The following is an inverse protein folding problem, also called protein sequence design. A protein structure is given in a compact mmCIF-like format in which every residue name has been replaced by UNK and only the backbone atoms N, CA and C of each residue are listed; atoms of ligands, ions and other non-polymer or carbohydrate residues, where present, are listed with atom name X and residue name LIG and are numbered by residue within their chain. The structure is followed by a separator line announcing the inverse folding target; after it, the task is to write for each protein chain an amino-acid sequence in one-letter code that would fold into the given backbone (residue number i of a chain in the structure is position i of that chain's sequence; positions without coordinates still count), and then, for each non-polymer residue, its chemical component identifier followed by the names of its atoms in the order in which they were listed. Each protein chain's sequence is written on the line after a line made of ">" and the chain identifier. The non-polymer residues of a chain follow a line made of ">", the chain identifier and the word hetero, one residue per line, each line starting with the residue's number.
data_IF_693270743179
#
_entry.id   IF_693270743179
#
_cell.length_a   1.000
_cell.length_b   1.000
_cell.length_c   1.000
_cell.angle_alpha   90.00
_cell.angle_beta   90.00
_cell.angle_gamma   90.00
#
_symmetry.space_group_name_H-M   'P 1'
#
loop_
_entity.id
_entity.type
_entity.pdbx_description
1 polymer ?
#
# COMPACT_ATOMS: atom_id res chain seq x y z
N UNK A 1 23.96 -30.99 11.26
CA UNK A 1 23.11 -29.77 12.66
C UNK A 1 22.04 -29.24 11.38
N UNK A 2 21.89 -29.66 10.04
CA UNK A 2 20.66 -29.36 9.05
C UNK A 2 19.62 -29.54 9.77
N UNK A 3 18.84 -30.76 10.31
CA UNK A 3 18.10 -31.20 10.56
C UNK A 3 17.15 -30.54 11.43
N UNK A 4 17.85 -29.99 12.15
CA UNK A 4 17.20 -29.14 13.56
C UNK A 4 16.61 -28.21 13.29
N UNK A 5 17.09 -27.46 12.78
CA UNK A 5 16.97 -26.01 12.04
C UNK A 5 15.58 -26.23 11.41
N UNK A 6 15.43 -27.04 10.25
CA UNK A 6 14.36 -27.11 10.04
C UNK A 6 12.97 -27.66 10.74
N UNK A 7 12.92 -28.85 11.75
CA UNK A 7 12.54 -29.15 12.78
C UNK A 7 12.05 -28.01 13.39
N UNK A 8 12.64 -27.10 14.22
CA UNK A 8 12.11 -25.65 14.87
C UNK A 8 11.38 -25.18 13.82
N UNK A 9 11.82 -24.64 13.09
CA UNK A 9 11.20 -24.02 11.64
C UNK A 9 9.58 -24.71 11.75
N UNK A 10 9.91 -26.21 11.71
CA UNK A 10 8.57 -26.54 11.09
C UNK A 10 7.69 -26.62 12.44
N UNK A 11 8.17 -26.65 13.60
CA UNK A 11 7.67 -26.68 15.00
C UNK A 11 7.23 -25.36 15.27
N UNK A 12 7.33 -24.52 14.97
CA UNK A 12 7.25 -23.20 14.89
C UNK A 12 5.71 -22.62 14.11
N UNK A 13 6.13 -22.91 12.63
CA UNK A 13 4.92 -22.55 11.70
C UNK A 13 3.63 -23.74 12.26
N UNK A 14 3.88 -25.00 12.98
CA UNK A 14 3.12 -25.70 13.61
C UNK A 14 2.08 -24.87 14.53
N UNK A 15 3.28 -24.17 15.47
CA UNK A 15 2.63 -23.64 16.27
C UNK A 15 1.80 -22.23 16.13
N UNK A 16 2.64 -21.44 15.44
CA UNK A 16 1.56 -20.91 14.77
C UNK A 16 0.32 -21.12 13.74
N UNK A 17 0.13 -22.14 13.64
CA UNK A 17 -1.14 -22.68 12.85
C UNK A 17 -2.45 -22.95 13.64
N UNK A 18 -1.53 -23.59 15.26
CA UNK A 18 -2.43 -23.67 15.99
C UNK A 18 -2.90 -22.91 17.63
N UNK A 19 -1.88 -21.58 17.39
CA UNK A 19 -2.13 -20.81 18.27
C UNK A 19 -3.41 -19.80 17.99
N UNK A 20 -4.60 -20.04 18.24
CA UNK A 20 -5.24 -19.22 18.19
C UNK A 20 -5.11 -17.81 18.34
N UNK A 21 -5.54 -16.67 17.75
CA UNK A 21 -4.46 -15.43 17.07
C UNK A 21 -4.06 -14.97 18.49
N UNK A 22 -2.86 -15.03 18.47
CA UNK A 22 -2.69 -14.03 19.48
C UNK A 22 -2.66 -12.59 19.15
N UNK A 23 -3.24 -12.13 20.03
CA UNK A 23 -4.24 -10.66 20.00
C UNK A 23 -3.00 -9.71 19.37
N UNK A 24 -1.73 -10.04 18.61
CA UNK A 24 -0.55 -9.20 18.49
C UNK A 24 -0.83 -9.25 16.26
N UNK A 25 -1.40 -10.15 16.10
CA UNK A 25 -1.45 -9.83 14.67
C UNK A 25 -2.52 -10.01 13.69
N UNK A 26 -3.04 -8.55 13.01
CA UNK A 26 -3.86 -8.24 12.40
C UNK A 26 -5.25 -9.21 11.69
N UNK A 27 -6.41 -9.36 11.97
CA UNK A 27 -7.57 -9.72 11.43
C UNK A 27 -7.54 -9.92 9.96
N UNK A 28 -8.28 -11.03 9.69
CA UNK A 28 -8.37 -10.80 8.00
C UNK A 28 -9.30 -9.39 7.62
N UNK A 29 -10.17 -8.94 8.45
CA UNK A 29 -10.85 -7.87 7.97
C UNK A 29 -9.73 -6.42 7.89
N UNK A 30 -8.92 -6.82 9.20
CA UNK A 30 -7.84 -5.19 9.24
C UNK A 30 -7.12 -5.57 7.71
N UNK A 31 -6.46 -6.59 7.42
CA UNK A 31 -5.70 -6.52 6.34
C UNK A 31 -6.21 -6.06 5.13
N UNK A 32 -7.78 -7.00 5.05
CA UNK A 32 -8.34 -6.05 3.65
C UNK A 32 -9.15 -5.39 3.34
N UNK A 33 -9.68 -4.28 4.77
CA UNK A 33 -9.15 -2.78 4.52
C UNK A 33 -8.19 -2.04 4.50
N UNK A 34 -6.68 -2.74 4.62
CA UNK A 34 -5.56 -1.99 4.31
C UNK A 34 -5.21 -2.65 2.94
N UNK A 35 -5.61 -3.27 2.30
CA UNK A 35 -5.26 -4.37 0.85
C UNK A 35 -6.41 -3.00 0.27
N UNK A 36 -7.40 -2.28 0.26
CA UNK A 36 -8.84 -1.83 -0.33
C UNK A 36 -8.00 -0.39 -0.31
N UNK A 37 -7.34 0.11 0.58
CA UNK A 37 -6.86 1.54 0.97
C UNK A 37 -5.54 1.15 -0.14
N UNK A 38 -4.47 0.47 -0.44
CA UNK A 38 -3.83 0.51 -0.67
C UNK A 38 -4.33 0.62 -2.86
N UNK A 39 -5.20 -0.55 -2.93
CA UNK A 39 -5.58 -0.24 -4.10
C UNK A 39 -6.49 0.76 -4.47
N UNK A 40 -7.20 1.36 -3.52
CA UNK A 40 -7.63 3.17 -4.04
C UNK A 40 -6.88 4.19 -4.10
N UNK A 41 -5.74 3.83 -3.44
CA UNK A 41 -4.61 5.02 -3.47
C UNK A 41 -3.69 4.51 -5.07
N UNK A 42 -3.50 3.18 -5.50
CA UNK A 42 -2.53 2.95 -6.74
C UNK A 42 -3.47 2.92 -7.64
N UNK A 43 -5.26 3.33 -8.07
CA UNK A 43 -6.04 3.43 -8.77
C UNK A 43 -6.30 4.99 -9.22
N UNK A 44 -5.87 5.97 -8.23
CA UNK A 44 -6.29 7.07 -8.20
C UNK A 44 -5.00 7.51 -8.88
N UNK A 45 -3.29 6.86 -8.80
CA UNK A 45 -2.50 7.69 -9.07
C UNK A 45 -2.84 6.98 -10.79
N UNK A 46 -2.82 5.94 -10.84
CA UNK A 46 -3.12 5.24 -12.19
C UNK A 46 -3.73 6.43 -12.99
N UNK A 47 -4.82 6.61 -12.59
CA UNK A 47 -6.43 7.75 -13.19
C UNK A 47 -6.01 9.04 -13.42
N UNK A 48 -4.94 9.74 -12.55
CA UNK A 48 -4.62 10.86 -12.28
C UNK A 48 -3.28 10.93 -13.58
N UNK A 49 -2.64 9.52 -13.75
CA UNK A 49 -1.30 9.49 -15.28
C UNK A 49 -2.37 9.82 -16.21
N UNK A 50 -3.55 8.81 -16.75
CA UNK A 50 -4.35 8.96 -17.58
C UNK A 50 -4.80 10.12 -18.12
N UNK A 51 -5.27 11.02 -16.96
CA UNK A 51 -5.86 12.25 -17.27
C UNK A 51 -5.03 13.44 -17.55
N UNK A 52 -3.48 13.74 -16.99
CA UNK A 52 -2.12 14.34 -17.59
C UNK A 52 -2.29 14.15 -19.01
N UNK A 53 -2.23 12.62 -19.39
CA UNK A 53 -2.00 12.61 -21.02
C UNK A 53 -3.05 12.52 -21.23
N UNK A 54 -4.37 13.34 -21.14
CA UNK A 54 -5.26 13.54 -21.92
C UNK A 54 -5.60 15.16 -22.30
N UNK A 55 -4.57 15.80 -21.70
CA UNK A 55 -3.95 17.04 -22.00
C UNK A 55 -3.73 17.57 -23.31
N UNK A 56 -4.24 18.40 -23.95
CA UNK A 56 -3.54 19.12 -24.85
C UNK A 56 -3.01 20.88 -24.99
N UNK A 57 -1.65 20.78 -24.95
CA UNK A 57 -0.58 19.53 -24.88
C UNK A 57 -0.98 18.72 -23.62
N UNK A 58 -0.18 17.62 -23.38
CA UNK A 58 0.10 16.93 -22.15
C UNK A 58 0.88 16.98 -21.08
N UNK A 59 0.09 17.24 -19.58
CA UNK A 59 0.99 17.47 -18.75
C UNK A 59 1.84 16.47 -18.08
N UNK A 60 2.98 16.62 -18.86
CA UNK A 60 4.42 15.65 -19.19
C UNK A 60 5.14 15.25 -17.39
N UNK A 61 5.22 17.20 -16.57
CA UNK A 61 5.78 17.10 -15.34
C UNK A 61 4.69 15.97 -14.53
N UNK A 62 3.46 16.30 -14.35
CA UNK A 62 2.21 15.54 -14.03
C UNK A 62 2.43 13.91 -13.74
N UNK A 63 2.53 13.58 -15.46
CA UNK A 63 2.83 11.91 -15.92
C UNK A 63 3.97 11.46 -14.69
N UNK A 64 5.27 12.46 -14.61
CA UNK A 64 6.49 11.68 -14.55
C UNK A 64 6.79 12.05 -12.88
N UNK A 65 6.04 12.91 -12.26
CA UNK A 65 5.38 12.83 -10.77
C UNK A 65 4.98 11.52 -10.34
N UNK A 66 3.74 11.23 -10.94
CA UNK A 66 2.84 10.25 -10.63
C UNK A 66 4.23 8.53 -10.87
N UNK A 67 4.85 8.39 -11.83
CA UNK A 67 5.52 7.73 -12.10
C UNK A 67 6.97 7.36 -10.73
N UNK A 68 7.04 8.56 -10.42
CA UNK A 68 8.43 8.61 -9.08
C UNK A 68 7.54 8.54 -7.69
N UNK A 69 6.16 8.51 -7.39
CA UNK A 69 5.41 7.97 -6.48
C UNK A 69 5.26 6.69 -6.81
N UNK A 70 4.45 6.18 -7.94
CA UNK A 70 4.84 4.68 -7.99
C UNK A 70 5.94 3.78 -7.62
N UNK A 71 7.44 4.57 -7.89
CA UNK A 71 8.25 3.61 -7.81
C UNK A 71 8.81 3.75 -6.20
N UNK A 72 8.39 5.22 -5.91
CA UNK A 72 9.08 5.17 -4.11
C UNK A 72 8.22 4.41 -3.43
N UNK A 73 6.18 4.03 -3.82
CA UNK A 73 5.72 3.21 -2.93
C UNK A 73 6.41 1.65 -3.29
N UNK A 74 6.84 1.73 -4.45
CA UNK A 74 7.70 0.11 -4.32
C UNK A 74 8.75 0.10 -3.73
N UNK A 75 9.96 1.16 -3.79
CA UNK A 75 10.88 1.15 -2.99
C UNK A 75 10.75 0.78 -1.57
N UNK A 76 9.58 1.39 -0.93
CA UNK A 76 9.54 1.60 0.51
C UNK A 76 8.87 -0.10 0.56
N UNK A 77 8.42 -1.07 -0.29
CA UNK A 77 7.72 -2.20 0.08
C UNK A 77 8.98 -3.48 -0.91
N UNK A 78 10.22 -3.33 -1.00
CA UNK A 78 11.01 -4.20 -1.64
C UNK A 78 11.01 -4.02 -3.67
N UNK A 79 10.44 -3.29 -3.63
CA UNK A 79 10.48 -3.53 -5.31
C UNK A 79 8.72 -3.81 -5.86
N UNK A 80 7.87 -4.42 -4.83
CA UNK A 80 7.05 -4.87 -4.87
C UNK A 80 5.51 -3.59 -4.52
N UNK A 81 4.59 -3.84 -5.45
CA UNK A 81 3.59 -2.60 -5.27
C UNK A 81 2.83 -3.40 -3.38
N UNK A 82 2.21 -2.19 -2.92
CA UNK A 82 1.57 -2.38 -1.44
C UNK A 82 0.71 -3.52 -1.38
N UNK A 83 -0.28 -3.00 -2.48
CA UNK A 83 -1.33 -3.89 -2.62
C UNK A 83 -1.20 -4.98 -2.91
N UNK A 84 0.16 -6.13 -3.86
CA UNK A 84 0.69 -7.36 -3.65
C UNK A 84 1.19 -8.12 -2.80
N UNK A 85 1.83 -7.02 -2.04
CA UNK A 85 2.12 -7.58 -0.66
C UNK A 85 1.33 -8.18 0.41
N UNK A 86 0.22 -7.16 0.40
CA UNK A 86 -1.12 -7.41 0.95
C UNK A 86 -1.94 -8.59 0.92
N UNK A 87 -2.06 -8.29 -0.80
CA UNK A 87 -2.92 -9.77 -0.99
C UNK A 87 -2.20 -10.90 -0.97
N UNK A 88 -0.68 -11.22 -0.55
CA UNK A 88 -0.55 -12.26 -0.33
C UNK A 88 -0.82 -12.99 1.10
N UNK A 89 -0.96 -11.67 1.97
CA UNK A 89 -0.99 -11.93 2.99
C UNK A 89 -2.54 -12.55 3.69
N UNK A 90 -3.41 -11.67 2.71
CA UNK A 90 -4.88 -12.35 2.74
C UNK A 90 -5.19 -13.43 2.26
N UNK A 91 -4.36 -13.72 1.28
CA UNK A 91 -4.39 -15.60 0.92
C UNK A 91 -4.06 -16.50 1.83
N UNK A 92 -3.02 -16.16 2.42
CA UNK A 92 -2.14 -16.98 3.50
C UNK A 92 -3.03 -16.88 4.74
N UNK A 93 -4.09 -15.99 5.28
CA UNK A 93 -4.69 -15.69 6.25
C UNK A 93 -5.78 -17.08 5.67
N UNK A 94 -6.58 -16.50 4.43
CA UNK A 94 -7.56 -17.64 3.89
C UNK A 94 -7.47 -18.79 4.03
N UNK A 95 -5.50 -19.77 4.19
CA UNK A 95 -5.82 -20.51 3.61
C UNK A 95 -5.55 -21.00 2.27
N UNK A 96 -5.29 -20.00 1.39
CA UNK A 96 -5.25 -20.68 -0.04
C UNK A 96 -3.69 -20.81 -0.19
N UNK A 97 -3.04 -20.19 0.74
CA UNK A 97 -1.76 -20.53 0.43
C UNK A 97 -1.33 -20.94 1.47
N UNK A 98 -0.51 -22.33 1.58
CA UNK A 98 0.44 -23.21 2.77
C UNK A 98 1.07 -22.92 2.81
N UNK A 99 2.18 -22.12 1.79
CA UNK A 99 3.61 -21.62 2.49
C UNK A 99 3.85 -20.60 3.47
N UNK A 100 3.99 -21.49 4.54
CA UNK A 100 4.16 -20.05 5.89
C UNK A 100 5.81 -19.49 5.59
N UNK A 101 6.57 -19.78 4.58
CA UNK A 101 7.71 -19.78 4.33
C UNK A 101 8.05 -18.35 3.88
N UNK A 102 7.08 -17.65 3.74
CA UNK A 102 7.21 -16.41 3.08
C UNK A 102 7.19 -15.28 4.49
N UNK A 103 7.16 -15.85 5.71
CA UNK A 103 7.99 -14.74 6.82
C UNK A 103 8.74 -15.54 7.57
N UNK A 104 10.00 -15.86 6.46
CA UNK A 104 11.29 -17.04 6.90
C UNK A 104 11.47 -16.41 8.44
N UNK A 105 11.72 -14.78 8.70
CA UNK A 105 12.55 -14.00 9.33
C UNK A 105 11.44 -12.84 10.21
N UNK A 106 12.16 -12.60 11.71
CA UNK A 106 11.55 -12.00 12.63
C UNK A 106 11.32 -10.47 11.80
N UNK A 107 12.75 -9.97 11.15
CA UNK A 107 12.36 -8.99 10.66
C UNK A 107 11.57 -8.49 9.05
N UNK A 108 11.55 -9.18 8.45
CA UNK A 108 10.52 -9.81 7.42
C UNK A 108 8.98 -9.55 8.13
N UNK A 109 8.61 -10.30 9.11
CA UNK A 109 7.62 -10.10 9.66
C UNK A 109 7.59 -8.97 10.00
N UNK A 110 7.90 -8.09 11.40
CA UNK A 110 7.76 -6.71 11.19
C UNK A 110 7.81 -5.28 10.40
N UNK A 111 8.31 -6.29 9.54
CA UNK A 111 8.38 -5.32 7.75
C UNK A 111 7.02 -5.36 7.55
N UNK A 112 5.88 -6.53 7.62
CA UNK A 112 4.68 -6.54 6.66
C UNK A 112 4.06 -5.65 7.94
N UNK A 113 4.04 -5.93 9.12
CA UNK A 113 2.91 -5.70 9.83
C UNK A 113 3.20 -3.79 9.83
N UNK A 114 4.74 -3.43 9.61
CA UNK A 114 4.48 -2.01 9.68
C UNK A 114 3.76 -1.53 8.29
N UNK A 115 4.20 -2.29 7.43
CA UNK A 115 3.63 -1.78 6.29
C UNK A 115 1.81 -2.20 6.39
N UNK A 116 1.15 -2.95 7.23
CA UNK A 116 -0.46 -3.25 7.89
C UNK A 116 -0.45 -2.22 8.05
N UNK A 117 0.23 -1.32 9.28
CA UNK A 117 -0.30 -0.65 9.98
C UNK A 117 0.04 0.82 8.81
N UNK A 118 0.56 1.47 8.50
CA UNK A 118 0.70 2.20 7.38
C UNK A 118 -0.22 2.00 6.39
N UNK A 119 -1.03 1.10 5.99
CA UNK A 119 -2.23 1.12 4.83
C UNK A 119 -3.42 0.79 5.93
N UNK A 120 -3.52 0.36 6.52
CA UNK A 120 -4.93 0.34 7.60
C UNK A 120 -4.84 1.56 8.77
N UNK A 121 -4.22 2.79 8.39
CA UNK A 121 -4.35 4.01 9.30
C UNK A 121 -4.94 4.98 7.64
N UNK A 122 -6.21 4.86 7.68
CA UNK A 122 -7.11 5.70 6.70
C UNK A 122 -6.97 7.42 6.56
N UNK A 123 -6.80 7.51 7.92
CA UNK A 123 -6.61 8.96 7.72
C UNK A 123 -5.38 9.26 7.74
N UNK A 124 -4.33 8.82 8.02
CA UNK A 124 -3.23 8.94 7.82
C UNK A 124 -2.74 9.21 6.22
N UNK A 125 -3.44 7.83 5.54
CA UNK A 125 -3.14 7.98 4.20
C UNK A 125 -4.12 9.68 3.34
N UNK A 126 -5.19 10.11 4.25
CA UNK A 126 -6.07 10.54 3.24
C UNK A 126 -5.56 12.12 3.77
N UNK A 127 -4.51 11.97 4.55
CA UNK A 127 -3.69 13.21 4.89
C UNK A 127 -2.44 12.92 4.28
N UNK A 128 -1.47 12.22 3.81
CA UNK A 128 -0.67 11.90 3.03
C UNK A 128 -0.96 12.01 1.61
N UNK A 129 -2.33 11.59 1.09
CA UNK A 129 -2.09 11.77 -0.32
C UNK A 129 -4.23 12.39 -0.40
N UNK A 130 -4.30 13.56 0.52
CA UNK A 130 -5.23 14.46 0.49
C UNK A 130 -5.63 14.82 -1.19
N UNK A 131 -4.97 15.10 -2.06
CA UNK A 131 -5.33 15.81 -3.39
C UNK A 131 -5.64 14.06 -4.51
N UNK A 132 -5.78 13.04 -4.45
CA UNK A 132 -6.03 11.80 -4.40
C UNK A 132 -7.54 11.60 -3.77
N UNK A 133 -7.75 11.89 -2.29
CA UNK A 133 -8.64 11.57 -1.64
C UNK A 133 -10.18 12.35 -1.66
N UNK A 134 -10.11 13.51 -2.14
CA UNK A 134 -10.99 14.52 -2.55
C UNK A 134 -12.83 13.89 -2.55
N UNK A 135 -13.09 12.26 -3.28
CA UNK A 135 -13.61 12.12 -3.75
C UNK A 135 -14.08 11.03 -3.00
N UNK A 136 -13.67 10.54 -1.55
CA UNK A 136 -14.24 9.34 -0.41
C UNK A 136 -16.02 10.08 -0.29
N UNK A 137 -16.64 9.19 0.15
CA UNK A 137 -18.18 9.42 -0.23
C UNK A 137 -18.44 10.33 0.74
N UNK A 138 -17.74 10.90 1.94
CA UNK A 138 -18.16 12.31 2.09
C UNK A 138 -17.40 13.32 1.65
N UNK A 139 -16.81 13.20 0.67
CA UNK A 139 -16.25 14.62 -0.25
C UNK A 139 -16.33 14.24 -1.60
N UNK A 140 -17.22 13.01 -2.44
CA UNK A 140 -17.29 13.16 -3.20
C UNK A 140 -17.14 12.28 -4.89
N UNK A 141 -17.49 11.19 -4.97
CA UNK A 141 -17.21 10.68 -5.89
C UNK A 141 -16.07 10.95 -7.22
N UNK A 142 -15.47 10.56 -7.58
CA UNK A 142 -14.51 10.34 -8.74
C UNK A 142 -15.25 10.10 -9.99
N UNK A 143 -16.62 11.07 -10.45
CA UNK A 143 -16.72 10.73 -11.79
C UNK A 143 -16.22 11.50 -12.63
N UNK A 144 -16.30 10.82 -13.57
CA UNK A 144 -14.89 10.80 -15.03
C UNK A 144 -15.21 11.89 -16.04
N UNK A 145 -16.05 13.35 -15.25
CA UNK A 145 -16.08 14.58 -15.62
C UNK A 145 -15.90 15.47 -15.25
N UNK A 146 -15.37 15.19 -13.87
CA UNK A 146 -14.55 16.62 -12.73
C UNK A 146 -12.89 16.57 -12.78
N UNK A 147 -12.11 15.91 -13.37
CA UNK A 147 -10.55 15.99 -13.38
C UNK A 147 -10.19 17.69 -14.09
N UNK A 148 -10.68 18.77 -13.36
CA UNK A 148 -9.94 19.82 -13.83
C UNK A 148 -9.18 20.36 -13.90
N UNK A 149 -8.47 21.35 -14.48
CA UNK A 149 -7.38 21.99 -14.61
C UNK A 149 -6.93 22.22 -13.24
N UNK A 150 -7.81 23.05 -12.43
CA UNK A 150 -7.42 23.43 -10.70
C UNK A 150 -7.15 21.73 -9.92
N UNK A 151 -7.96 20.86 -10.34
CA UNK A 151 -7.29 19.67 -9.63
C UNK A 151 -6.60 19.35 -10.24
N UNK A 152 -5.78 19.10 -11.52
CA UNK A 152 -4.94 18.25 -11.71
C UNK A 152 -3.67 18.93 -10.97
N UNK A 153 -3.37 20.26 -10.49
CA UNK A 153 -2.42 21.37 -9.90
C UNK A 153 -2.74 20.82 -8.70
N UNK A 154 -3.68 20.88 -7.96
CA UNK A 154 -3.81 20.36 -6.60
C UNK A 154 -3.24 18.63 -6.47
N UNK A 155 -4.05 17.79 -7.02
CA UNK A 155 -3.24 16.67 -6.99
C UNK A 155 -1.81 16.42 -7.38
N UNK A 156 -1.36 17.32 -8.36
CA UNK A 156 0.41 17.48 -8.37
C UNK A 156 1.05 18.09 -7.58
N UNK A 157 0.55 19.41 -6.59
CA UNK A 157 0.92 19.84 -5.38
C UNK A 157 1.24 18.69 -4.38
N UNK A 158 -0.18 17.77 -4.19
CA UNK A 158 0.10 17.13 -3.49
C UNK A 158 0.81 16.30 -3.42
N UNK A 159 1.13 15.16 -4.74
CA UNK A 159 2.00 14.24 -4.98
C UNK A 159 3.28 14.75 -4.72
N UNK A 160 3.53 15.95 -5.31
CA UNK A 160 4.63 16.45 -5.07
C UNK A 160 5.60 17.20 -3.41
N UNK A 161 4.58 17.50 -2.46
CA UNK A 161 4.32 17.51 -1.39
C UNK A 161 5.01 16.20 -0.32
N UNK A 162 4.07 15.15 -1.08
CA UNK A 162 4.59 14.04 -0.35
C UNK A 162 5.76 13.31 -0.82
N UNK A 163 6.43 13.26 -2.05
CA UNK A 163 7.63 13.36 -2.18
C UNK A 163 8.54 13.53 -1.90
N UNK A 164 8.59 14.63 -1.76
CA UNK A 164 9.76 16.00 -0.41
C UNK A 164 9.78 15.37 0.59
N UNK A 165 8.73 15.38 1.07
CA UNK A 165 8.40 15.13 2.62
C UNK A 165 9.17 13.37 3.07
N UNK A 166 8.97 12.65 2.18
CA UNK A 166 9.33 11.07 1.63
C UNK A 166 10.89 11.26 1.78
N UNK A 167 11.62 12.00 0.59
CA UNK A 167 12.94 12.22 0.57
C UNK A 167 13.84 12.94 2.01
N UNK A 168 12.65 13.47 2.15
CA UNK A 168 13.43 13.87 3.77
C UNK A 168 13.41 13.16 5.34
N UNK A 169 12.82 12.32 4.74
CA UNK A 169 12.22 10.97 5.45
C UNK A 169 10.90 11.82 7.04
N UNK A 170 10.49 12.33 6.27
CA UNK A 170 9.28 13.06 7.34
C UNK A 170 7.96 12.39 6.79
N UNK A 171 7.80 11.63 6.02
CA UNK A 171 6.57 10.39 5.56
C UNK A 171 6.71 9.47 6.82
N UNK A 172 7.24 9.89 8.26
CA UNK A 172 7.08 8.34 8.93
C UNK A 172 6.26 9.18 10.00
#
# INVERSE_FOLDING_TARGET
>A
MFALRHLEAWRQSVAEFFTPNTTDLPTRNEISAAFYNAVEITAALDTCKHRFNWYNPPFTHGIQLVEEVHQALRDDHGGVRPRDVLYIWLDQRDSWIRDHRIFATLEEKKAMVALFERWNDRDRLKKQFWGLMLDDRNNGVLHYRYFTHERSLQVYQCLREWLEKRKAGQVY
#
